data_IF_793559343418
#
_entry.id   IF_793559343418
#
_cell.length_a   1.000
_cell.length_b   1.000
_cell.length_c   1.000
_cell.angle_alpha   90.00
_cell.angle_beta   90.00
_cell.angle_gamma   90.00
#
_symmetry.space_group_name_H-M   'P 1'
#
loop_
_entity.id
_entity.type
_entity.pdbx_description
1 polymer ?
#
# COMPACT_ATOMS: atom_id res chain seq x y z
N UNK A 1 -13.77 11.43 2.61
CA UNK A 1 -12.52 12.01 4.31
C UNK A 1 -11.04 11.24 3.79
N UNK A 2 -10.86 11.43 2.50
CA UNK A 2 -9.60 10.84 2.09
C UNK A 2 -8.47 12.44 1.42
N UNK A 3 -8.05 13.58 2.58
CA UNK A 3 -7.12 14.39 1.95
C UNK A 3 -5.42 14.32 2.41
N UNK A 4 -5.28 12.81 1.68
CA UNK A 4 -3.93 12.18 2.06
C UNK A 4 -3.13 12.22 3.44
N UNK A 5 -4.25 12.47 4.27
CA UNK A 5 -3.48 12.05 5.54
C UNK A 5 -2.82 10.88 5.69
N UNK A 6 -2.94 10.15 5.42
CA UNK A 6 -2.04 8.99 5.22
C UNK A 6 -1.15 8.97 4.55
N UNK A 7 -0.61 9.54 3.16
CA UNK A 7 0.39 9.87 2.72
C UNK A 7 1.32 10.66 3.11
N UNK A 8 0.80 11.45 4.02
CA UNK A 8 1.48 12.67 4.69
C UNK A 8 2.08 11.95 5.89
N UNK A 9 1.17 11.39 6.69
CA UNK A 9 2.01 10.46 7.43
C UNK A 9 3.25 9.66 7.30
N UNK A 10 2.93 8.88 6.37
CA UNK A 10 3.68 7.73 5.46
C UNK A 10 4.97 8.12 5.16
N UNK A 11 4.77 9.54 4.70
CA UNK A 11 6.32 10.26 3.82
C UNK A 11 6.98 10.94 5.45
N UNK A 12 6.44 10.75 6.52
CA UNK A 12 7.52 11.15 7.48
C UNK A 12 8.28 10.16 8.60
N UNK A 13 7.74 9.04 8.04
CA UNK A 13 8.35 8.15 8.81
C UNK A 13 9.72 7.39 7.99
N UNK A 14 10.99 6.89 9.11
CA UNK A 14 12.02 6.50 8.26
C UNK A 14 11.70 5.39 7.40
N UNK A 15 12.64 5.34 6.49
CA UNK A 15 12.85 4.40 5.28
C UNK A 15 13.00 2.83 5.94
N UNK A 16 12.69 2.16 6.94
CA UNK A 16 12.99 1.66 7.69
C UNK A 16 11.66 0.54 8.32
N UNK A 17 10.78 1.42 8.39
CA UNK A 17 9.30 0.71 9.19
C UNK A 17 8.70 0.36 7.77
N UNK A 18 8.01 -0.93 8.25
CA UNK A 18 7.19 -1.60 7.03
C UNK A 18 5.64 -1.51 7.26
N UNK A 19 5.10 -1.22 6.41
CA UNK A 19 4.03 -0.80 6.00
C UNK A 19 3.55 -1.71 5.97
N UNK A 20 2.06 -1.89 6.38
CA UNK A 20 1.12 -2.79 6.40
C UNK A 20 -0.57 -2.35 6.41
N UNK A 21 -0.91 -2.81 5.04
CA UNK A 21 -2.19 -2.29 4.96
C UNK A 21 -3.23 -3.70 5.41
N UNK A 22 -4.46 -3.45 6.24
CA UNK A 22 -5.23 -4.18 6.50
C UNK A 22 -6.64 -4.15 5.50
N UNK A 23 -6.54 -4.94 4.70
CA UNK A 23 -7.59 -4.82 3.63
C UNK A 23 -8.48 -6.07 4.00
N UNK A 24 -10.17 -6.05 3.20
CA UNK A 24 -11.11 -7.25 2.61
C UNK A 24 -10.32 -7.98 1.44
N UNK A 25 -10.88 -8.99 0.83
CA UNK A 25 -10.35 -9.50 -0.09
C UNK A 25 -11.14 -8.80 -1.65
N UNK A 26 -12.50 -8.79 -0.80
CA UNK A 26 -13.10 -7.64 -1.90
C UNK A 26 -12.71 -6.35 -2.28
N UNK A 27 -11.75 -6.09 -1.53
CA UNK A 27 -11.37 -4.16 -1.58
C UNK A 27 -10.21 -4.49 -2.68
N UNK A 28 -9.33 -5.56 -2.72
CA UNK A 28 -8.13 -6.44 -3.44
C UNK A 28 -8.55 -6.12 -5.06
N UNK A 29 -8.17 -5.36 -5.70
CA UNK A 29 -8.12 -5.18 -7.00
C UNK A 29 -6.96 -5.20 -7.91
N UNK A 30 -7.49 -5.25 -9.11
CA UNK A 30 -6.20 -5.45 -10.00
C UNK A 30 -5.19 -4.20 -10.65
N UNK A 31 -6.24 -3.30 -10.80
CA UNK A 31 -5.31 -1.81 -11.10
C UNK A 31 -6.35 -0.97 -10.30
N UNK A 32 -5.68 0.10 -9.70
CA UNK A 32 -5.93 1.27 -9.39
C UNK A 32 -5.70 2.51 -10.18
N UNK A 33 -6.03 3.58 -10.65
CA UNK A 33 -5.42 4.62 -10.87
C UNK A 33 -4.52 5.29 -9.83
N UNK A 34 -3.08 5.03 -10.07
CA UNK A 34 -2.22 5.85 -9.11
C UNK A 34 -2.30 7.17 -9.45
N UNK A 35 -1.76 7.78 -8.17
CA UNK A 35 -1.73 9.16 -8.43
C UNK A 35 -0.36 9.39 -7.98
N UNK A 36 0.68 10.53 -7.85
CA UNK A 36 1.91 10.82 -7.81
C UNK A 36 2.22 10.80 -6.10
N UNK A 37 1.29 11.37 -5.48
CA UNK A 37 1.27 11.64 -3.94
C UNK A 37 0.85 9.63 -2.91
N UNK A 38 0.58 8.71 -3.72
CA UNK A 38 0.25 7.67 -3.06
C UNK A 38 1.30 7.04 -2.80
N UNK A 39 1.29 6.44 -1.34
CA UNK A 39 2.18 6.14 -0.45
C UNK A 39 2.08 4.55 -0.90
N UNK A 40 3.24 3.79 -1.30
CA UNK A 40 3.37 2.43 -1.20
C UNK A 40 3.30 1.86 -0.16
N UNK A 41 2.32 0.78 0.36
CA UNK A 41 2.93 -0.16 1.42
C UNK A 41 3.58 -1.46 0.89
N UNK A 42 4.56 -1.76 1.96
CA UNK A 42 5.54 -3.19 2.07
C UNK A 42 4.37 -4.58 1.85
N UNK A 43 3.11 -4.73 2.46
CA UNK A 43 2.66 -5.79 3.03
C UNK A 43 0.92 -5.47 2.55
N UNK A 44 -0.09 -6.23 2.29
CA UNK A 44 -1.65 -6.29 2.28
C UNK A 44 -2.37 -7.42 3.02
N UNK A 45 -2.74 -7.16 3.85
CA UNK A 45 -3.29 -8.53 4.67
C UNK A 45 -4.60 -8.76 4.81
N UNK A 46 -5.26 -10.10 4.27
CA UNK A 46 -6.42 -10.05 4.33
C UNK A 46 -7.12 -11.12 4.85
N UNK A 47 -8.17 -11.04 5.76
CA UNK A 47 -8.81 -12.05 5.55
C UNK A 47 -8.58 -13.97 5.58
N UNK A 48 -7.99 -13.63 4.24
CA UNK A 48 -8.06 -15.05 2.73
C UNK A 48 -6.56 -15.07 2.98
N UNK A 49 -5.25 -14.05 2.83
CA UNK A 49 -4.35 -13.82 2.59
C UNK A 49 -3.16 -12.64 2.85
N UNK A 50 -1.74 -12.97 2.51
CA UNK A 50 -1.16 -11.87 2.92
C UNK A 50 -0.57 -11.31 1.28
N UNK A 51 -0.72 -10.40 0.81
CA UNK A 51 0.10 -10.27 -0.56
C UNK A 51 1.37 -9.08 0.12
N UNK A 52 2.29 -10.02 -0.36
CA UNK A 52 3.75 -8.76 -0.31
C UNK A 52 3.98 -8.54 -1.45
N UNK A 53 4.44 -7.05 -1.09
CA UNK A 53 4.58 -6.23 -2.05
C UNK A 53 5.95 -5.89 -2.60
N UNK A 54 6.54 -6.09 -2.87
CA UNK A 54 8.25 -6.41 -3.38
C UNK A 54 8.73 -5.39 -4.26
N UNK A 55 9.46 -4.51 -3.62
CA UNK A 55 9.92 -3.54 -4.62
C UNK A 55 11.12 -4.48 -5.34
N UNK A 56 10.98 -4.92 -6.42
CA UNK A 56 11.76 -5.22 -7.67
C UNK A 56 11.08 -5.69 -9.45
N UNK A 57 11.40 -4.79 -9.81
CA UNK A 57 11.56 -4.77 -10.98
C UNK A 57 10.38 -5.46 -11.93
N UNK A 58 9.64 -4.87 -12.06
CA UNK A 58 8.53 -5.21 -13.03
C UNK A 58 7.35 -5.63 -11.63
N UNK A 59 7.63 -4.87 -10.76
CA UNK A 59 6.63 -4.94 -9.43
C UNK A 59 5.15 -4.23 -9.19
N UNK A 60 3.89 -4.96 -9.09
CA UNK A 60 2.59 -4.80 -9.03
C UNK A 60 3.21 -3.26 -7.69
N UNK A 61 2.46 -2.36 -7.34
CA UNK A 61 2.40 -1.29 -6.23
C UNK A 61 1.18 -1.80 -5.78
N UNK A 62 1.29 -1.82 -4.20
CA UNK A 62 0.21 -1.48 -3.54
C UNK A 62 -0.29 -0.45 -3.09
N UNK A 63 -0.83 0.58 -3.24
CA UNK A 63 -1.97 1.45 -2.38
C UNK A 63 -3.34 1.50 -2.03
#
# INVERSE_FOLDING_TARGET
FGRGFYDRFLRKLPGRVNFVALAFELQVVGSLPFRSHDEAVNYIITEKRIIQCGESIGGIRCI
#
